data_IF_873143858043
#
_entry.id   IF_873143858043
#
_cell.length_a   1.000
_cell.length_b   1.000
_cell.length_c   1.000
_cell.angle_alpha   90.00
_cell.angle_beta   90.00
_cell.angle_gamma   90.00
#
_symmetry.space_group_name_H-M   'P 1'
#
loop_
_entity.id
_entity.type
_entity.pdbx_description
1 polymer ?
#
# COMPACT_ATOMS: atom_id res chain seq x y z
N UNK A 1 17.54 -4.79 -9.44
CA UNK A 1 16.42 -4.33 -8.34
C UNK A 1 15.28 -5.58 -8.64
N UNK A 2 15.07 -5.69 -7.62
CA UNK A 2 13.36 -6.46 -7.65
C UNK A 2 12.07 -6.28 -8.30
N UNK A 3 11.50 -7.19 -8.75
CA UNK A 3 10.10 -6.83 -9.61
C UNK A 3 9.29 -6.42 -8.47
N UNK A 4 8.38 -5.72 -9.21
CA UNK A 4 7.07 -5.87 -8.78
C UNK A 4 6.39 -6.77 -8.29
N UNK A 5 6.10 -8.18 -9.08
CA UNK A 5 6.10 -9.40 -8.64
C UNK A 5 6.81 -10.15 -7.71
N UNK A 6 8.22 -9.97 -7.75
CA UNK A 6 9.42 -10.38 -6.96
C UNK A 6 9.20 -9.71 -5.27
N UNK A 7 8.39 -8.36 -4.90
CA UNK A 7 8.32 -7.57 -4.38
C UNK A 7 6.91 -8.27 -3.43
N UNK A 8 5.76 -8.49 -4.36
CA UNK A 8 4.26 -8.84 -4.05
C UNK A 8 4.46 -10.06 -3.34
N UNK A 9 5.75 -10.85 -3.75
CA UNK A 9 5.35 -13.00 -3.35
C UNK A 9 6.36 -12.28 -2.08
N UNK A 10 7.35 -11.79 -1.69
CA UNK A 10 7.70 -11.69 -0.83
C UNK A 10 6.87 -10.87 0.80
N UNK A 11 5.48 -10.02 0.05
CA UNK A 11 5.24 -9.30 0.63
C UNK A 11 3.84 -10.87 1.35
N UNK A 12 3.89 -11.50 0.55
CA UNK A 12 2.47 -12.08 0.88
C UNK A 12 3.13 -13.38 2.08
N UNK A 13 4.51 -13.27 1.84
CA UNK A 13 4.88 -14.52 3.20
C UNK A 13 5.18 -13.50 4.70
N UNK A 14 4.79 -12.20 4.44
CA UNK A 14 4.70 -11.47 5.70
C UNK A 14 3.04 -11.93 6.58
N UNK A 15 3.53 -11.83 7.60
CA UNK A 15 2.18 -12.13 8.47
C UNK A 15 1.00 -11.06 9.05
N UNK A 16 0.37 -11.37 7.89
CA UNK A 16 -0.95 -9.98 7.60
C UNK A 16 -1.67 -10.35 8.49
N UNK A 17 -1.78 -11.81 9.41
CA UNK A 17 -3.22 -11.84 10.64
C UNK A 17 -3.84 -11.23 11.44
N UNK A 18 -3.34 -10.01 11.43
CA UNK A 18 -3.52 -8.70 12.64
C UNK A 18 -4.34 -7.79 12.07
N UNK A 19 -4.17 -7.75 10.76
CA UNK A 19 -4.63 -6.42 10.04
C UNK A 19 -6.09 -7.29 9.28
N UNK A 20 -5.40 -8.97 8.60
CA UNK A 20 -6.97 -9.23 8.52
C UNK A 20 -7.83 -9.65 9.55
N UNK A 21 -8.04 -9.71 10.80
CA UNK A 21 -8.67 -9.86 11.51
C UNK A 21 -9.35 -8.55 12.20
N UNK A 22 -8.37 -7.48 12.05
CA UNK A 22 -9.19 -5.75 12.19
C UNK A 22 -10.35 -5.76 11.15
N UNK A 23 -9.48 -5.92 9.88
CA UNK A 23 -10.23 -5.62 8.72
C UNK A 23 -11.48 -6.12 8.59
N UNK A 24 -11.84 -7.71 9.13
CA UNK A 24 -12.88 -8.44 8.94
C UNK A 24 -13.96 -7.96 10.22
N UNK A 25 -13.59 -6.99 11.19
CA UNK A 25 -14.36 -6.87 12.66
C UNK A 25 -14.93 -5.61 11.84
N UNK A 26 -14.07 -5.05 11.59
CA UNK A 26 -14.55 -3.36 11.21
C UNK A 26 -15.44 -3.33 9.99
N UNK A 27 -15.40 -4.22 9.00
CA UNK A 27 -15.89 -4.54 8.30
C UNK A 27 -16.79 -5.98 7.76
N UNK A 28 -18.02 -6.42 8.74
CA UNK A 28 -18.51 -7.61 9.15
C UNK A 28 -19.43 -7.90 7.12
N UNK A 29 -19.89 -7.13 6.99
CA UNK A 29 -20.84 -7.11 5.87
C UNK A 29 -19.87 -7.64 4.41
N UNK A 30 -18.68 -7.54 4.59
CA UNK A 30 -17.53 -8.27 3.89
C UNK A 30 -17.15 -10.25 4.59
N UNK A 31 -17.28 -10.76 3.29
CA UNK A 31 -17.30 -12.29 3.21
C UNK A 31 -15.37 -12.52 3.33
N UNK A 32 -14.77 -13.62 4.18
CA UNK A 32 -13.56 -14.04 4.30
C UNK A 32 -12.64 -13.58 2.83
N UNK A 33 -13.68 -14.00 1.63
CA UNK A 33 -13.32 -13.93 0.23
C UNK A 33 -12.85 -12.77 -0.05
N UNK A 34 -13.90 -11.50 0.10
CA UNK A 34 -13.56 -10.53 -0.42
C UNK A 34 -12.66 -9.98 1.06
N UNK A 35 -12.18 -10.28 1.74
CA UNK A 35 -11.18 -9.73 2.64
C UNK A 35 -9.91 -9.82 2.15
N UNK A 36 -9.76 -11.41 2.10
CA UNK A 36 -8.43 -12.08 1.34
C UNK A 36 -8.30 -11.22 -0.23
N UNK A 37 -9.07 -11.12 -1.21
CA UNK A 37 -9.09 -11.02 -2.19
C UNK A 37 -8.34 -9.15 -1.86
N UNK A 38 -9.36 -8.29 -1.11
CA UNK A 38 -8.37 -7.04 -1.07
C UNK A 38 -7.16 -6.86 -0.28
N UNK A 39 -6.67 -7.88 0.62
CA UNK A 39 -5.47 -7.78 1.20
C UNK A 39 -4.23 -8.31 0.09
N UNK A 40 -4.73 -8.95 -1.02
CA UNK A 40 -4.00 -9.68 -2.28
C UNK A 40 -3.47 -8.61 -3.35
N UNK A 41 -4.85 -7.24 -3.20
CA UNK A 41 -4.89 -6.81 -3.77
C UNK A 41 -3.97 -5.42 -3.48
N UNK A 42 -4.16 -4.94 -2.36
CA UNK A 42 -2.75 -4.23 -1.74
C UNK A 42 -1.52 -4.25 -1.92
N UNK A 43 -1.40 -5.83 -1.22
CA UNK A 43 -0.03 -6.00 -1.24
C UNK A 43 1.03 -5.70 -2.70
N UNK A 44 -0.42 -5.74 -4.39
CA UNK A 44 0.41 -5.73 -5.23
C UNK A 44 0.40 -4.25 -5.43
N UNK A 45 -0.69 -3.18 -5.21
CA UNK A 45 -0.43 -2.22 -5.19
C UNK A 45 1.18 -1.31 -4.49
N UNK A 46 1.18 -2.10 -2.55
CA UNK A 46 2.66 -1.42 -2.21
C UNK A 46 3.59 -1.77 -3.01
N UNK A 47 3.55 -3.09 -3.95
CA UNK A 47 4.91 -3.86 -4.36
C UNK A 47 5.34 -2.79 -5.83
N UNK A 48 3.69 -2.14 -6.60
CA UNK A 48 3.79 -1.27 -7.36
C UNK A 48 4.71 0.41 -7.12
N UNK A 49 4.77 0.33 -5.75
CA UNK A 49 4.72 1.92 -4.95
C UNK A 49 6.63 1.38 -4.54
N UNK A 50 6.67 0.01 -3.73
CA UNK A 50 8.34 -0.12 -3.94
C UNK A 50 9.23 -0.46 -5.21
N UNK A 51 8.97 -0.65 -6.29
CA UNK A 51 9.21 -0.40 -7.54
C UNK A 51 9.75 0.56 -8.04
N UNK A 52 8.77 1.85 -7.95
CA UNK A 52 8.82 2.97 -8.93
C UNK A 52 8.48 4.28 -7.41
N UNK A 53 9.47 5.26 -7.53
CA UNK A 53 9.06 6.45 -6.58
C UNK A 53 8.46 7.12 -7.26
N UNK A 54 7.49 7.29 -8.42
CA UNK A 54 6.26 7.73 -8.88
C UNK A 54 6.60 8.97 -9.19
N UNK A 55 7.83 9.79 -9.57
CA UNK A 55 8.55 11.15 -9.99
C UNK A 55 7.38 12.35 -10.70
N UNK A 56 6.84 11.32 -11.47
CA UNK A 56 6.36 12.63 -12.49
C UNK A 56 4.60 12.26 -12.98
N UNK A 57 4.34 11.38 -12.01
CA UNK A 57 3.13 10.83 -11.47
C UNK A 57 2.34 10.62 -10.72
N UNK A 58 1.51 11.31 -10.13
CA UNK A 58 0.87 10.70 -8.58
C UNK A 58 0.33 9.05 -8.72
N UNK A 59 0.91 8.17 -7.59
CA UNK A 59 0.23 6.88 -7.44
C UNK A 59 -0.84 7.44 -6.27
N UNK A 60 -1.94 6.55 -6.58
CA UNK A 60 -2.90 6.63 -5.65
C UNK A 60 -3.86 5.41 -5.00
N UNK A 61 -3.96 5.46 -4.05
CA UNK A 61 -5.36 4.74 -3.85
C UNK A 61 -6.79 5.11 -4.31
N UNK A 62 -7.48 4.14 -4.81
CA UNK A 62 -8.60 4.42 -4.64
C UNK A 62 -9.83 3.78 -3.54
N UNK A 63 -10.71 5.21 -3.02
CA UNK A 63 -12.00 3.85 -2.26
C UNK A 63 -12.75 2.76 -2.62
N UNK A 64 -12.52 2.16 -1.52
CA UNK A 64 -13.29 0.72 -1.46
C UNK A 64 -12.29 -0.23 -0.64
N UNK A 65 -12.41 -1.66 -1.30
CA UNK A 65 -12.40 -2.91 0.20
C UNK A 65 -10.86 -2.90 0.15
N UNK A 66 -9.61 -2.31 -1.24
CA UNK A 66 -8.42 -2.52 -1.30
C UNK A 66 -8.05 -1.18 -0.24
N UNK A 67 -8.48 0.06 -0.01
CA UNK A 67 -7.89 0.89 0.57
C UNK A 67 -8.82 0.93 2.44
N UNK A 68 -9.81 -0.40 2.24
CA UNK A 68 -9.75 -0.73 3.84
C UNK A 68 -8.61 -1.50 4.38
N UNK A 69 -8.14 -2.55 3.21
CA UNK A 69 -7.29 -3.25 3.88
C UNK A 69 -6.10 -2.29 4.09
N UNK A 70 -5.62 -1.41 3.22
CA UNK A 70 -4.48 -0.44 3.65
C UNK A 70 -4.65 0.26 5.01
N UNK A 71 -6.17 0.50 5.48
CA UNK A 71 -6.05 1.25 6.80
C UNK A 71 -6.05 0.38 7.72
N UNK A 72 -6.91 -1.58 7.56
CA UNK A 72 -6.55 -1.92 8.77
C UNK A 72 -5.23 -2.28 9.09
N UNK A 73 -4.04 -2.15 7.81
CA UNK A 73 -2.92 -2.48 7.92
C UNK A 73 -2.09 -1.05 8.99
N UNK A 74 -2.38 -0.20 8.33
CA UNK A 74 -1.63 0.69 9.43
C UNK A 74 -2.03 1.33 10.83
N UNK A 75 -3.72 0.74 10.83
CA UNK A 75 -4.03 0.60 12.22
C UNK A 75 -3.52 -0.46 13.30
N UNK A 76 -2.74 -1.33 12.54
CA UNK A 76 -1.64 -2.32 12.97
C UNK A 76 -0.63 -2.05 13.12
N UNK A 77 -0.17 -0.64 13.68
CA UNK A 77 0.77 0.58 13.46
C UNK A 77 2.82 -0.40 13.68
N UNK A 78 2.58 -1.21 14.17
CA UNK A 78 4.06 -1.86 15.23
C UNK A 78 4.06 -2.94 13.82
N UNK A 79 3.05 -3.75 13.38
CA UNK A 79 2.92 -4.58 12.40
C UNK A 79 3.39 -3.43 11.26
N UNK A 80 2.65 -2.58 10.64
CA UNK A 80 2.82 -2.74 9.59
C UNK A 80 4.21 -1.46 9.22
N UNK A 81 4.27 -1.26 10.32
CA UNK A 81 6.29 -0.81 10.07
C UNK A 81 7.05 -1.23 9.76
N UNK A 82 7.08 -2.55 10.61
CA UNK A 82 8.28 -3.86 10.17
C UNK A 82 7.73 -4.22 8.92
N UNK A 83 6.54 -4.25 8.49
CA UNK A 83 6.39 -5.03 6.96
C UNK A 83 6.64 -3.93 5.72
N UNK A 84 6.09 -2.49 6.07
CA UNK A 84 7.36 -1.29 5.66
C UNK A 84 9.10 -1.70 5.12
N UNK A 85 9.60 -1.92 6.39
CA UNK A 85 10.97 -1.68 6.62
C UNK A 85 11.42 -2.69 5.91
N UNK A 86 10.77 -4.18 6.05
CA UNK A 86 11.68 -5.95 5.67
C UNK A 86 10.70 -5.99 4.10
N UNK A 87 9.79 -5.20 4.34
CA UNK A 87 9.35 -5.41 2.26
C UNK A 87 9.67 -4.98 1.63
N UNK A 88 9.05 -3.05 2.00
CA UNK A 88 9.21 -2.02 1.09
C UNK A 88 10.74 -1.31 1.28
N UNK A 89 11.28 -1.48 2.05
CA UNK A 89 12.37 -0.42 2.32
C UNK A 89 12.20 0.16 3.11
N UNK A 90 10.88 1.57 3.00
CA UNK A 90 10.40 3.04 3.36
C UNK A 90 9.17 2.82 4.11
N UNK A 91 8.86 3.57 4.67
CA UNK A 91 7.62 4.12 5.42
C UNK A 91 6.94 4.49 4.42
N UNK A 92 5.34 3.92 3.92
CA UNK A 92 4.69 4.56 2.68
C UNK A 92 3.40 4.63 3.91
N UNK A 93 3.37 6.11 3.37
CA UNK A 93 2.31 6.89 3.95
C UNK A 93 0.94 6.78 3.42
N UNK A 94 0.01 6.43 3.94
CA UNK A 94 -1.29 6.85 3.70
C UNK A 94 -2.04 8.14 4.46
N UNK A 95 -1.76 8.82 3.28
CA UNK A 95 -2.00 10.35 3.31
C UNK A 95 -3.32 10.59 2.89
N UNK A 96 -4.73 10.68 3.31
CA UNK A 96 -6.05 10.82 3.00
C UNK A 96 -6.39 11.97 2.13
N UNK A 97 -6.48 11.81 0.81
CA UNK A 97 -6.91 13.23 -0.34
C UNK A 97 -8.17 13.81 0.71
N UNK A 98 -8.19 14.85 0.32
CA UNK A 98 -9.56 15.76 0.39
C UNK A 98 -10.50 16.18 -0.34
N UNK A 99 -11.94 16.07 -0.23
CA UNK A 99 -12.65 15.79 -1.55
C UNK A 99 -12.52 17.23 -2.35
N UNK A 100 -11.77 17.90 -2.09
CA UNK A 100 -11.65 19.24 -3.05
C UNK A 100 -10.20 19.12 -3.76
N UNK A 101 -9.38 18.16 -3.32
CA UNK A 101 -8.14 18.01 -3.87
C UNK A 101 -8.44 16.75 -5.23
N UNK A 102 -9.42 15.72 -4.46
CA UNK A 102 -9.55 14.45 -5.98
C UNK A 102 -9.69 14.98 -6.84
N UNK A 103 -10.79 16.36 -7.49
CA UNK A 103 -10.38 16.27 -8.87
C UNK A 103 -9.79 16.83 -9.61
N UNK A 104 -8.73 17.38 -8.70
CA UNK A 104 -7.28 17.83 -9.28
C UNK A 104 -6.29 16.60 -9.83
N UNK A 105 -6.50 15.37 -8.74
CA UNK A 105 -6.13 14.31 -9.00
C UNK A 105 -6.48 13.53 -10.00
N UNK A 106 -7.96 13.63 -10.41
CA UNK A 106 -8.92 13.37 -11.21
C UNK A 106 -7.88 13.70 -12.76
N UNK A 107 -8.09 14.92 -12.51
CA UNK A 107 -7.59 15.51 -13.84
C UNK A 107 -6.18 16.00 -14.37
N UNK A 108 -5.33 15.24 -13.63
CA UNK A 108 -4.35 15.02 -14.04
C UNK A 108 -3.81 13.83 -14.35
N UNK A 109 -4.96 12.99 -14.23
CA UNK A 109 -5.00 10.83 -14.89
C UNK A 109 -4.32 10.72 -13.99
N UNK A 110 -4.08 10.74 -12.73
CA UNK A 110 -3.17 9.98 -11.32
C UNK A 110 -3.96 8.73 -11.37
N UNK A 111 -5.38 8.66 -11.39
CA UNK A 111 -5.97 7.52 -11.34
C UNK A 111 -6.12 6.30 -12.42
N UNK A 112 -6.48 7.20 -13.69
CA UNK A 112 -5.57 5.90 -14.68
C UNK A 112 -4.47 5.78 -14.81
N UNK A 113 -3.40 6.75 -14.41
CA UNK A 113 -1.80 5.63 -14.58
C UNK A 113 -1.41 5.13 -13.45
N UNK A 114 -1.91 4.61 -12.27
CA UNK A 114 -1.98 4.03 -11.24
C UNK A 114 -2.39 2.61 -11.44
N UNK A 115 -3.61 2.45 -12.34
CA UNK A 115 -4.23 1.18 -12.85
C UNK A 115 -3.86 0.73 -14.02
N UNK A 116 -3.47 1.77 -15.19
CA UNK A 116 -2.47 1.11 -15.89
C UNK A 116 -1.11 0.43 -15.67
N UNK A 117 -0.42 1.30 -14.48
CA UNK A 117 1.48 1.00 -14.06
C UNK A 117 1.08 -0.30 -13.29
N UNK A 118 -0.32 -0.71 -12.82
CA UNK A 118 -0.51 -1.86 -12.13
C UNK A 118 -0.34 -2.90 -12.96
N UNK A 119 -1.48 -2.52 -14.29
CA UNK A 119 -1.48 -3.60 -15.08
C UNK A 119 -0.18 -4.10 -15.87
N UNK A 120 0.69 -3.58 -16.24
CA UNK A 120 1.76 -3.18 -16.56
C UNK A 120 2.77 -3.88 -15.90
N UNK A 121 2.73 -3.79 -14.76
CA UNK A 121 3.83 -5.08 -13.54
C UNK A 121 3.29 -6.02 -13.63
N UNK A 122 1.98 -6.37 -13.34
CA UNK A 122 1.37 -7.84 -13.03
C UNK A 122 0.75 -8.28 -14.41
N UNK A 123 -0.10 -7.79 -15.47
CA UNK A 123 -0.40 -8.24 -16.32
C UNK A 123 -1.96 -8.97 -16.34
N UNK A 124 -1.76 -10.75 -16.52
CA UNK A 124 -2.42 -11.12 -16.09
C UNK A 124 -2.89 -11.79 -14.70
N UNK A 125 -1.95 -11.61 -13.70
CA UNK A 125 -2.14 -11.93 -12.52
C UNK A 125 -2.40 -10.84 -11.56
N UNK A 126 -2.92 -9.21 -12.41
CA UNK A 126 -3.21 -8.72 -11.41
C UNK A 126 -4.70 -8.87 -10.62
N UNK A 127 -4.61 -8.32 -9.57
CA UNK A 127 -5.82 -8.88 -8.53
C UNK A 127 -7.43 -8.80 -9.23
N UNK A 128 -8.27 -9.55 -9.33
CA UNK A 128 -9.58 -8.94 -9.89
C UNK A 128 -10.00 -7.40 -9.21
N UNK A 129 -9.54 -7.84 -7.93
CA UNK A 129 -10.17 -6.11 -7.09
C UNK A 129 -10.09 -5.07 -8.11
N UNK A 130 -8.05 -4.76 -8.21
CA UNK A 130 -7.65 -4.02 -8.84
C UNK A 130 -7.91 -3.70 -10.29
N UNK A 131 -8.34 -5.20 -11.11
CA UNK A 131 -8.92 -4.88 -12.23
C UNK A 131 -10.03 -4.35 -12.09
N UNK A 132 -11.07 -4.53 -11.43
CA UNK A 132 -12.23 -3.71 -11.17
C UNK A 132 -11.92 -1.95 -11.44
N UNK A 133 -11.30 -1.39 -10.27
CA UNK A 133 -10.95 -0.29 -10.21
C UNK A 133 -11.53 0.74 -11.76
N UNK A 134 -10.86 0.10 -12.83
CA UNK A 134 -11.12 1.06 -14.15
C UNK A 134 -12.62 1.27 -14.14
N UNK A 135 -13.14 0.13 -14.38
CA UNK A 135 -14.27 -0.07 -14.46
C UNK A 135 -15.60 0.92 -13.36
N UNK A 136 -15.54 0.83 -12.03
CA UNK A 136 -15.95 1.40 -11.16
C UNK A 136 -15.77 2.74 -10.95
N UNK A 137 -14.44 3.41 -11.49
CA UNK A 137 -13.69 4.67 -11.42
C UNK A 137 -14.78 5.25 -12.66
N UNK A 138 -14.81 4.52 -13.71
CA UNK A 138 -15.43 5.33 -15.34
C UNK A 138 -17.19 4.95 -14.71
N UNK A 139 -17.33 4.56 -13.98
CA UNK A 139 -19.23 4.42 -13.32
C UNK A 139 -19.14 5.69 -12.53
N UNK A 140 -18.15 6.04 -12.10
CA UNK A 140 -18.03 7.62 -10.64
C UNK A 140 -18.47 6.71 -9.46
N UNK A 141 -18.12 5.12 -9.40
CA UNK A 141 -18.50 4.40 -7.93
C UNK A 141 -17.13 4.35 -7.20
N UNK A 142 -16.28 4.85 -7.41
CA UNK A 142 -15.33 4.92 -6.49
C UNK A 142 -13.93 6.25 -7.07
N UNK A 143 -13.35 7.13 -6.18
CA UNK A 143 -11.96 8.19 -6.57
C UNK A 143 -11.01 7.82 -6.01
N UNK A 144 -9.91 8.65 -6.24
CA UNK A 144 -9.00 8.86 -5.43
C UNK A 144 -9.11 8.82 -3.52
N UNK A 145 -8.53 8.03 -2.72
CA UNK A 145 -8.72 8.08 -1.84
C UNK A 145 -7.62 8.18 -0.67
N UNK A 146 -6.31 7.91 -1.25
CA UNK A 146 -5.01 8.92 -0.97
C UNK A 146 -4.07 8.67 -1.51
N UNK A 147 -3.06 9.38 -1.50
CA UNK A 147 -1.44 9.36 -2.26
C UNK A 147 -0.68 8.99 -1.07
N UNK A 148 0.47 7.93 -0.93
CA UNK A 148 1.40 7.62 -0.92
C UNK A 148 2.54 8.44 -1.25
N UNK A 149 3.39 9.02 -0.24
CA UNK A 149 4.44 9.39 -0.47
C UNK A 149 5.95 8.24 0.15
N UNK A 150 6.97 9.05 -0.91
CA UNK A 150 7.92 7.86 0.16
C UNK A 150 8.59 8.70 1.32
N UNK A 151 8.44 8.48 2.36
CA UNK A 151 9.30 9.11 3.72
C UNK A 151 10.64 8.48 3.45
N UNK A 152 11.73 8.61 3.66
CA UNK A 152 13.10 8.51 3.63
C UNK A 152 13.47 8.13 5.27
N UNK A 153 13.73 7.12 5.84
CA UNK A 153 13.79 6.49 7.04
C UNK A 153 15.55 6.85 7.67
N UNK A 154 15.61 8.24 7.09
CA UNK A 154 17.29 8.51 6.77
C UNK A 154 18.23 9.61 7.59
N UNK A 155 16.87 9.51 9.00
CA UNK A 155 17.50 10.69 9.68
C UNK A 155 17.28 10.18 11.11
N UNK A 156 18.41 11.08 11.73
CA UNK A 156 18.28 10.48 13.50
C UNK A 156 17.12 10.29 14.05
N UNK A 157 15.80 11.20 13.54
CA UNK A 157 14.78 11.10 14.06
C UNK A 157 13.80 9.34 14.03
N UNK A 158 14.72 9.38 12.91
CA UNK A 158 13.93 8.04 12.34
C UNK A 158 14.41 6.90 13.18
N UNK A 159 15.61 6.96 13.76
CA UNK A 159 16.29 6.04 14.49
C UNK A 159 15.58 6.26 16.36
N UNK A 160 15.40 7.15 16.34
CA UNK A 160 14.95 7.71 18.08
C UNK A 160 13.52 7.56 18.14
N UNK A 161 12.48 7.07 16.58
CA UNK A 161 11.59 6.77 16.83
C UNK A 161 11.20 5.25 17.00
N UNK A 162 11.83 4.70 16.16
CA UNK A 162 12.54 3.10 15.94
C UNK A 162 13.00 2.36 17.54
N UNK A 163 13.64 3.57 18.35
CA UNK A 163 13.93 3.36 19.52
C UNK A 163 13.02 3.69 20.70
N UNK A 164 11.76 4.71 20.72
CA UNK A 164 10.81 4.72 21.13
C UNK A 164 9.79 3.70 21.22
N UNK A 165 10.21 2.77 20.35
CA UNK A 165 9.29 1.67 19.96
C UNK A 165 9.17 0.41 20.05
N UNK A 166 10.76 -0.04 20.74
CA UNK A 166 11.59 -0.79 21.26
C UNK A 166 11.51 -1.80 20.07
N UNK A 167 12.34 -1.29 18.90
CA UNK A 167 12.96 -1.81 17.74
C UNK A 167 14.11 -1.97 17.39
N UNK A 168 15.00 -2.02 18.76
CA UNK A 168 15.83 -1.74 18.39
C UNK A 168 16.76 -2.76 18.24
N UNK A 169 17.10 -3.58 18.38
CA UNK A 169 17.47 -5.03 17.66
C UNK A 169 17.41 -5.42 16.07
N UNK A 170 16.33 -4.01 15.63
CA UNK A 170 16.52 -3.94 13.99
C UNK A 170 17.58 -3.21 13.05
N UNK A 171 18.11 -2.07 14.15
CA UNK A 171 19.10 -1.40 13.32
C UNK A 171 20.55 -1.84 13.07
N UNK A 172 20.44 -2.88 13.56
CA UNK A 172 21.88 -3.53 13.52
C UNK A 172 22.15 -4.64 12.20
N UNK A 173 20.74 -4.84 11.51
CA UNK A 173 20.54 -5.96 10.30
C UNK A 173 20.72 -4.82 9.46
N UNK A 174 20.80 -3.37 9.40
CA UNK A 174 20.74 -2.57 8.29
C UNK A 174 22.32 -2.08 8.18
N UNK A 175 22.99 -1.93 9.41
CA UNK A 175 24.35 -1.29 9.72
C UNK A 175 25.41 -2.24 8.49
N UNK A 176 24.61 -3.36 8.40
CA UNK A 176 25.84 -4.43 7.91
C UNK A 176 25.27 -4.82 6.36
N UNK A 177 24.37 -4.13 5.87
CA UNK A 177 23.94 -4.76 4.42
C UNK A 177 24.25 -3.54 3.56
N UNK A 178 25.17 -2.43 3.77
CA UNK A 178 25.09 -1.15 3.44
C UNK A 178 26.99 -1.28 3.47
#
# INVERSE_FOLDING_TARGET
MKTATQYYQAMREFDHSAAVTLMQREHPELSAAQVDEAFDAWLQWMAGHAVNPHQEHTYVMLLGPVDEAFHAAVLCTRSYMQFCQFEVGFFVHHTPVAAEEAQALIDEGAVHYTIQFLREQFGLDLSPALVRWEKDFDAGKIGPSAVSCKFGMNSSADAEFLRHFGLTSYTERWQRAA
#
